data_IF_657485145039
#
_entry.id   IF_657485145039
#
_cell.length_a   1.000
_cell.length_b   1.000
_cell.length_c   1.000
_cell.angle_alpha   90.00
_cell.angle_beta   90.00
_cell.angle_gamma   90.00
#
_symmetry.space_group_name_H-M   'P 1'
#
loop_
_entity.id
_entity.type
_entity.pdbx_description
1 polymer ?
#
# COMPACT_ATOMS: atom_id res chain seq x y z
N UNK A 1 -20.51 -0.62 -6.84
CA UNK A 1 -19.51 -0.97 -7.08
C UNK A 1 -17.89 -0.36 -7.51
N UNK A 2 -17.90 0.89 -8.32
CA UNK A 2 -16.54 1.10 -8.18
C UNK A 2 -16.05 1.96 -7.42
N UNK A 3 -16.64 2.43 -5.93
CA UNK A 3 -15.78 2.62 -4.83
C UNK A 3 -15.11 1.25 -4.31
N UNK A 4 -15.70 -0.06 -4.51
CA UNK A 4 -14.92 -1.36 -4.02
C UNK A 4 -13.49 -1.68 -4.84
N UNK A 5 -14.14 -1.21 -6.39
CA UNK A 5 -12.79 -1.51 -7.52
C UNK A 5 -11.92 -0.49 -7.04
N UNK A 6 -11.85 0.52 -6.64
CA UNK A 6 -11.00 1.31 -6.52
C UNK A 6 -10.28 1.49 -5.08
N UNK A 7 -10.63 0.64 -4.09
CA UNK A 7 -10.09 0.09 -2.68
C UNK A 7 -9.31 -0.87 -2.52
N UNK A 8 -9.94 -2.09 -3.86
CA UNK A 8 -9.42 -3.24 -3.69
C UNK A 8 -7.91 -3.73 -3.74
N UNK A 9 -7.05 -2.67 -4.42
CA UNK A 9 -5.64 -3.19 -4.38
C UNK A 9 -4.87 -2.37 -3.28
N UNK A 10 -5.59 -1.19 -2.87
CA UNK A 10 -5.11 -0.01 -2.43
C UNK A 10 -4.63 -0.33 -0.79
N UNK A 11 -6.04 -1.02 0.03
CA UNK A 11 -6.02 -1.00 0.84
C UNK A 11 -4.57 -2.35 1.55
N UNK A 12 -3.91 -3.48 0.84
CA UNK A 12 -3.56 -4.76 0.68
C UNK A 12 -1.82 -3.86 0.65
N UNK A 13 -1.52 -2.69 0.25
CA UNK A 13 -0.15 -2.32 -0.20
C UNK A 13 0.00 -1.93 1.51
N UNK A 14 -1.19 -0.77 2.04
CA UNK A 14 -0.29 -0.79 3.31
C UNK A 14 -0.78 -1.67 4.78
N UNK A 15 -1.77 -2.90 4.26
CA UNK A 15 -1.46 -3.91 5.28
C UNK A 15 -0.17 -4.91 4.92
N UNK A 16 0.44 -4.86 4.10
CA UNK A 16 1.43 -5.29 3.93
C UNK A 16 2.79 -5.02 4.90
N UNK A 17 2.74 -3.63 4.52
CA UNK A 17 3.62 -2.78 5.21
C UNK A 17 3.57 -2.79 6.44
N UNK A 18 2.37 -2.54 6.91
CA UNK A 18 2.14 -2.86 8.49
C UNK A 18 2.66 -4.37 9.32
N UNK A 19 2.36 -5.49 8.39
CA UNK A 19 2.55 -7.03 8.86
C UNK A 19 4.62 -6.73 8.53
N UNK A 20 4.83 -6.77 7.63
CA UNK A 20 6.48 -6.57 7.29
C UNK A 20 7.15 -6.09 8.56
N UNK A 21 6.36 -4.46 9.05
CA UNK A 21 7.24 -3.80 10.21
C UNK A 21 6.82 -4.46 11.71
N UNK A 22 5.51 -5.14 11.53
CA UNK A 22 5.81 -6.15 12.64
C UNK A 22 6.26 -7.40 13.08
N UNK A 23 6.32 -7.91 11.50
CA UNK A 23 7.34 -9.91 11.53
C UNK A 23 8.98 -9.08 11.95
N UNK A 24 9.38 -7.53 11.48
CA UNK A 24 10.36 -7.57 11.47
C UNK A 24 11.01 -7.08 12.90
N UNK A 25 10.12 -6.46 14.12
CA UNK A 25 9.77 -5.70 15.55
C UNK A 25 9.98 -7.30 16.06
N UNK A 26 8.89 -8.31 15.86
CA UNK A 26 9.47 -9.90 16.26
C UNK A 26 10.19 -10.58 15.94
N UNK A 27 11.39 -10.14 15.20
CA UNK A 27 12.80 -11.01 15.02
C UNK A 27 12.59 -12.01 13.91
N UNK A 28 11.02 -12.20 13.65
CA UNK A 28 10.47 -13.27 12.79
C UNK A 28 11.16 -12.70 11.23
N UNK A 29 11.72 -12.08 10.61
CA UNK A 29 12.04 -11.36 9.82
C UNK A 29 13.49 -10.54 9.56
N UNK A 30 14.38 -10.86 9.10
CA UNK A 30 15.65 -10.09 9.08
C UNK A 30 15.25 -8.54 8.31
N UNK A 31 16.58 -8.16 8.45
CA UNK A 31 16.54 -6.08 7.47
C UNK A 31 15.96 -6.83 5.73
N UNK A 32 16.84 -7.63 5.28
CA UNK A 32 17.19 -8.11 3.98
C UNK A 32 16.17 -9.44 3.59
N UNK A 33 15.07 -9.52 4.32
CA UNK A 33 14.00 -10.46 4.16
C UNK A 33 12.55 -9.84 4.17
N UNK A 34 11.85 -10.46 3.57
CA UNK A 34 10.39 -10.22 3.19
C UNK A 34 9.24 -11.13 3.26
N UNK A 35 8.24 -11.05 3.91
CA UNK A 35 6.92 -11.99 4.46
C UNK A 35 5.96 -12.31 3.61
N UNK A 36 5.58 -12.71 3.19
CA UNK A 36 4.57 -13.10 1.89
C UNK A 36 3.56 -14.01 2.56
N UNK A 37 2.29 -14.13 3.12
CA UNK A 37 0.80 -14.58 2.96
C UNK A 37 1.07 -15.01 1.76
N UNK A 38 0.80 -16.51 1.38
CA UNK A 38 0.47 -17.27 0.05
C UNK A 38 -0.46 -17.94 -0.08
N UNK A 39 -1.83 -17.60 0.02
CA UNK A 39 -3.00 -18.92 0.45
C UNK A 39 -2.78 -19.44 2.19
N UNK A 40 -2.46 -20.94 2.18
CA UNK A 40 -2.73 -21.03 3.44
C UNK A 40 -0.99 -21.16 3.91
N UNK A 41 0.03 -20.64 3.60
CA UNK A 41 1.56 -20.59 3.42
C UNK A 41 2.57 -19.38 3.74
N UNK A 42 3.00 -19.20 4.83
CA UNK A 42 3.55 -18.35 5.07
C UNK A 42 5.21 -18.67 4.62
N UNK A 43 5.44 -17.44 3.55
CA UNK A 43 7.13 -17.88 2.60
C UNK A 43 7.85 -16.61 3.87
N UNK A 44 8.75 -16.75 3.82
CA UNK A 44 9.98 -15.91 4.08
C UNK A 44 11.04 -15.83 3.11
N UNK A 45 11.71 -15.13 2.49
CA UNK A 45 13.10 -15.37 1.56
C UNK A 45 13.86 -13.99 1.63
N UNK A 46 14.81 -14.09 1.22
CA UNK A 46 15.59 -13.06 0.96
C UNK A 46 15.56 -11.96 -0.01
N UNK A 47 15.10 -10.68 -0.34
CA UNK A 47 15.84 -9.80 -1.21
C UNK A 47 16.84 -9.88 -1.88
N UNK A 48 16.43 -10.25 -3.29
CA UNK A 48 17.48 -10.40 -4.43
C UNK A 48 17.77 -11.54 -4.18
N UNK A 49 17.38 -12.47 -4.04
CA UNK A 49 17.69 -14.24 -3.99
C UNK A 49 16.50 -14.77 -4.59
N UNK A 50 15.22 -14.21 -5.48
CA UNK A 50 14.08 -14.41 -5.81
C UNK A 50 14.48 -14.84 -7.23
N UNK A 51 13.98 -15.81 -7.33
CA UNK A 51 13.59 -16.02 -8.95
C UNK A 51 12.33 -16.24 -9.39
N UNK A 52 11.78 -15.35 -10.02
CA UNK A 52 10.08 -15.55 -10.43
C UNK A 52 10.06 -15.81 -11.38
N UNK A 53 9.44 -17.23 -11.77
CA UNK A 53 9.01 -17.69 -13.77
C UNK A 53 7.82 -16.70 -13.97
N UNK A 54 7.83 -15.99 -14.87
CA UNK A 54 7.04 -15.32 -15.37
C UNK A 54 6.49 -15.46 -16.99
N UNK A 55 7.24 -17.13 -17.60
CA UNK A 55 6.85 -17.40 -18.29
C UNK A 55 5.28 -17.74 -18.82
N UNK A 56 4.74 -17.92 -17.87
CA UNK A 56 3.67 -18.07 -17.95
C UNK A 56 2.07 -16.88 -19.03
N UNK A 57 2.97 -15.76 -18.26
CA UNK A 57 1.75 -14.83 -18.41
C UNK A 57 2.64 -13.67 -19.01
N UNK A 58 4.00 -14.03 -19.79
CA UNK A 58 5.15 -13.12 -20.27
C UNK A 58 6.25 -13.34 -21.35
N UNK A 59 5.90 -12.92 -22.41
CA UNK A 59 7.27 -13.18 -23.50
C UNK A 59 7.97 -12.84 -23.25
N UNK A 60 8.89 -12.11 -21.86
CA UNK A 60 10.00 -11.39 -21.54
C UNK A 60 10.21 -11.78 -20.62
N UNK A 61 11.83 -12.20 -20.58
CA UNK A 61 12.55 -12.63 -18.93
C UNK A 61 12.46 -12.03 -18.24
N UNK A 62 12.85 -12.34 -16.66
CA UNK A 62 12.78 -11.32 -15.95
C UNK A 62 14.14 -10.34 -15.59
N UNK A 63 15.14 -10.80 -16.60
CA UNK A 63 16.17 -9.91 -16.12
C UNK A 63 15.51 -8.58 -16.94
N UNK A 64 14.82 -8.65 -18.36
CA UNK A 64 14.21 -7.80 -19.79
C UNK A 64 13.19 -7.03 -18.79
N UNK A 65 12.81 -7.58 -17.99
CA UNK A 65 11.27 -7.43 -17.53
C UNK A 65 11.79 -5.98 -16.09
N UNK A 66 13.01 -5.62 -15.71
CA UNK A 66 13.79 -5.01 -15.03
C UNK A 66 13.60 -3.75 -15.58
N UNK A 67 13.72 -3.59 -17.15
CA UNK A 67 14.08 -2.44 -18.00
C UNK A 67 12.57 -1.59 -17.29
N UNK A 68 11.09 -2.18 -16.97
CA UNK A 68 10.20 -1.39 -16.83
C UNK A 68 10.04 -0.94 -15.19
N UNK A 69 10.97 -1.38 -14.65
CA UNK A 69 11.52 -0.93 -13.18
C UNK A 69 12.26 -1.66 -12.26
N UNK A 70 13.02 -0.83 -11.63
CA UNK A 70 13.48 -2.05 -10.45
C UNK A 70 12.61 -1.26 -8.83
N UNK A 71 12.07 -2.12 -7.98
CA UNK A 71 11.70 -1.62 -6.48
C UNK A 71 12.92 -0.61 -6.17
N UNK A 72 12.63 0.66 -5.87
CA UNK A 72 13.57 1.63 -4.81
C UNK A 72 13.62 0.85 -3.27
N UNK A 73 14.14 -0.22 -3.10
CA UNK A 73 15.13 -1.01 -2.08
C UNK A 73 14.84 0.65 -0.70
N UNK A 74 15.53 0.74 -1.03
CA UNK A 74 15.97 2.49 0.04
C UNK A 74 14.18 2.89 0.38
N UNK A 75 13.55 3.16 -0.53
CA UNK A 75 12.03 4.09 -0.08
C UNK A 75 11.36 3.09 0.16
N UNK A 76 11.27 1.44 -0.04
CA UNK A 76 10.53 0.90 1.13
C UNK A 76 11.19 0.30 2.46
N UNK A 77 12.62 0.52 2.76
CA UNK A 77 13.41 0.25 3.82
C UNK A 77 12.66 1.66 4.94
N UNK A 78 12.91 2.53 4.47
CA UNK A 78 12.53 4.34 5.19
C UNK A 78 10.90 4.17 5.54
N UNK A 79 10.09 3.42 4.57
CA UNK A 79 9.30 3.14 5.15
C UNK A 79 8.78 1.74 6.08
N UNK A 80 9.47 0.98 6.02
CA UNK A 80 9.06 0.03 6.82
C UNK A 80 9.50 0.56 8.29
N UNK A 81 10.98 1.18 8.50
CA UNK A 81 11.32 1.74 9.41
C UNK A 81 10.38 2.50 10.16
N UNK A 82 10.02 3.32 9.47
CA UNK A 82 9.00 4.48 9.69
C UNK A 82 7.89 4.16 10.44
N UNK A 83 7.28 2.87 10.03
CA UNK A 83 6.05 2.05 10.74
C UNK A 83 5.99 1.50 12.07
N UNK A 84 7.62 0.87 11.71
CA UNK A 84 8.13 0.13 12.65
C UNK A 84 8.48 0.78 14.27
N UNK A 85 8.74 2.30 13.42
CA UNK A 85 8.78 3.37 14.90
C UNK A 85 7.85 3.84 15.52
N UNK A 86 6.71 4.03 14.36
CA UNK A 86 5.09 4.94 14.86
C UNK A 86 4.76 3.19 15.11
N UNK A 87 4.45 2.34 15.54
CA UNK A 87 3.43 1.22 16.22
C UNK A 87 1.98 2.08 16.05
N UNK A 88 1.75 1.72 15.21
CA UNK A 88 0.22 2.21 14.54
C UNK A 88 -0.88 0.94 15.51
N UNK A 89 -1.34 2.07 16.50
CA UNK A 89 -2.52 0.72 17.32
C UNK A 89 -3.40 0.52 15.89
N UNK A 90 -4.33 -0.59 16.30
CA UNK A 90 -5.55 -0.78 15.54
C UNK A 90 -6.26 0.20 15.05
N UNK A 91 -6.73 0.90 16.02
CA UNK A 91 -7.48 2.39 15.67
C UNK A 91 -6.71 3.33 14.48
N UNK A 92 -5.12 3.65 14.92
CA UNK A 92 -4.63 4.21 14.47
C UNK A 92 -4.24 3.51 12.72
N UNK A 93 -4.00 2.78 12.60
CA UNK A 93 -3.76 1.68 11.68
C UNK A 93 -4.88 1.58 10.19
N UNK A 94 -6.22 1.77 11.10
CA UNK A 94 -7.43 1.73 10.70
C UNK A 94 -8.06 3.07 10.15
N UNK A 95 -7.39 4.20 10.62
CA UNK A 95 -7.85 5.01 10.30
C UNK A 95 -6.78 5.58 9.13
N UNK A 96 -5.35 4.93 8.92
CA UNK A 96 -5.02 5.19 7.60
C UNK A 96 -5.55 4.65 7.04
N UNK A 97 -5.64 3.38 6.63
CA UNK A 97 -6.59 2.46 6.00
C UNK A 97 -7.42 3.14 5.44
N UNK A 98 -8.23 3.78 5.75
CA UNK A 98 -9.54 4.84 5.50
C UNK A 98 -9.53 5.47 4.68
N UNK A 99 -8.67 6.51 5.55
CA UNK A 99 -8.04 7.76 5.04
C UNK A 99 -7.50 7.30 3.36
N UNK A 100 -6.62 6.49 3.68
CA UNK A 100 -5.69 6.41 1.54
C UNK A 100 -6.39 6.03 1.00
N UNK A 101 -7.80 4.80 1.41
CA UNK A 101 -9.12 4.59 0.53
C UNK A 101 -9.80 5.03 -0.18
N UNK A 102 -10.01 6.28 1.11
CA UNK A 102 -11.13 7.06 0.51
C UNK A 102 -10.26 8.36 -0.40
N UNK A 103 -9.24 8.63 0.21
CA UNK A 103 -8.56 9.99 -0.73
C UNK A 103 -8.38 9.13 -2.10
N UNK A 104 -7.90 7.87 -2.46
CA UNK A 104 -7.35 7.04 -3.86
C UNK A 104 -9.09 7.57 -4.43
N UNK A 105 -9.54 7.07 -4.10
CA UNK A 105 -11.00 6.46 -4.56
C UNK A 105 -11.92 8.20 -5.21
N UNK A 106 -11.63 9.42 -3.89
CA UNK A 106 -12.53 10.68 -4.34
C UNK A 106 -11.72 10.88 -5.24
N UNK A 107 -10.49 11.26 -5.38
CA UNK A 107 -9.34 11.72 -6.32
C UNK A 107 -9.54 10.84 -7.67
N UNK A 108 -9.97 9.49 -7.65
CA UNK A 108 -10.00 9.08 -9.31
C UNK A 108 -11.70 9.11 -9.86
N UNK A 109 -12.48 9.12 -8.60
CA UNK A 109 -14.16 8.93 -9.33
C UNK A 109 -14.41 10.70 -9.31
N UNK A 110 -14.11 11.61 -8.52
CA UNK A 110 -14.40 12.47 -8.65
C UNK A 110 -15.85 12.77 -8.51
N UNK A 111 -16.48 14.08 -8.98
CA UNK A 111 -17.53 14.62 -8.42
C UNK A 111 -18.57 14.13 -7.07
N UNK A 112 -19.61 13.89 -6.92
CA UNK A 112 -20.31 13.54 -5.75
C UNK A 112 -19.45 12.69 -4.70
N UNK A 113 -18.48 11.79 -5.50
CA UNK A 113 -18.22 10.85 -4.64
C UNK A 113 -17.18 11.52 -3.59
N UNK A 114 -16.31 12.27 -4.52
CA UNK A 114 -15.07 13.12 -4.10
C UNK A 114 -15.84 14.27 -2.71
N UNK A 115 -16.62 14.51 -2.75
CA UNK A 115 -17.83 15.20 -1.79
C UNK A 115 -17.93 14.37 -0.63
N UNK A 116 -18.73 13.25 -1.14
CA UNK A 116 -19.06 12.17 0.23
C UNK A 116 -17.32 11.47 0.61
N UNK A 117 -16.31 11.34 0.09
CA UNK A 117 -15.31 10.70 0.49
C UNK A 117 -14.76 11.56 1.62
N UNK A 118 -14.62 13.34 0.96
CA UNK A 118 -14.14 14.34 1.70
C UNK A 118 -14.88 14.54 2.73
N UNK A 119 -15.99 14.49 3.32
CA UNK A 119 -16.77 14.16 3.89
C UNK A 119 -16.38 12.98 5.34
N UNK A 120 -16.49 12.00 4.82
CA UNK A 120 -16.06 10.86 5.39
C UNK A 120 -14.37 11.16 5.93
N UNK A 121 -13.54 11.85 5.48
CA UNK A 121 -12.44 11.54 6.38
C UNK A 121 -12.95 12.61 7.37
N UNK A 122 -13.25 13.87 6.82
CA UNK A 122 -13.70 14.91 7.85
C UNK A 122 -13.67 14.14 9.30
N UNK A 123 -14.59 12.86 9.26
CA UNK A 123 -15.75 12.68 10.59
C UNK A 123 -14.48 11.66 10.85
N UNK A 124 -13.46 11.15 10.36
CA UNK A 124 -12.37 10.07 10.74
C UNK A 124 -11.27 10.96 11.37
N UNK A 125 -11.31 12.20 11.16
CA UNK A 125 -10.32 13.10 11.69
C UNK A 125 -10.69 13.49 12.58
N UNK A 126 -12.25 13.62 12.59
CA UNK A 126 -13.01 13.84 14.22
C UNK A 126 -13.07 12.47 15.38
N UNK A 127 -12.98 11.46 14.70
CA UNK A 127 -13.14 10.28 15.24
C UNK A 127 -11.60 10.33 15.68
N UNK A 128 -10.10 9.70 15.01
CA UNK A 128 -8.95 10.06 15.54
C UNK A 128 -8.94 11.02 16.49
N UNK A 129 -8.86 12.52 16.53
CA UNK A 129 -9.19 13.16 17.72
C UNK A 129 -10.13 13.21 18.97
N UNK A 130 -10.84 12.32 18.98
CA UNK A 130 -11.28 11.87 20.29
C UNK A 130 -10.73 11.07 21.12
N UNK A 131 -10.28 9.94 19.73
CA UNK A 131 -9.79 8.90 20.64
C UNK A 131 -8.60 9.04 21.25
N UNK A 132 -8.02 9.85 20.74
CA UNK A 132 -6.33 10.75 21.52
C UNK A 132 -6.95 11.34 22.61
N UNK A 133 -7.81 12.64 22.29
CA UNK A 133 -8.35 13.43 23.47
C UNK A 133 -9.12 12.80 24.80
N UNK A 134 -9.87 12.02 24.54
CA UNK A 134 -10.83 11.50 25.12
C UNK A 134 -10.59 10.46 25.87
N UNK A 135 -9.72 9.54 24.89
CA UNK A 135 -10.09 8.14 25.63
C UNK A 135 -8.22 7.82 25.86
N UNK A 136 -7.29 8.34 25.30
CA UNK A 136 -5.64 8.04 25.54
C UNK A 136 -5.33 9.37 26.89
N UNK A 137 -6.28 10.23 26.58
CA UNK A 137 -5.47 11.35 27.38
C UNK A 137 -4.60 12.42 26.74
N UNK A 138 -3.96 12.09 25.54
CA UNK A 138 -2.88 12.33 25.14
C UNK A 138 -2.73 13.36 24.36
N UNK A 139 -2.46 14.85 24.54
CA UNK A 139 -2.09 16.51 23.90
C UNK A 139 -1.55 16.45 23.11
N UNK A 140 -0.56 15.82 22.33
CA UNK A 140 0.51 16.14 21.66
C UNK A 140 0.59 14.56 21.37
N UNK A 141 -0.64 14.66 20.21
CA UNK A 141 -0.21 13.08 18.92
C UNK A 141 -0.05 13.53 18.26
N UNK A 142 0.18 14.89 17.57
CA UNK A 142 0.54 16.02 16.09
C UNK A 142 1.23 15.14 15.14
N UNK A 143 2.69 14.76 16.40
CA UNK A 143 4.15 14.10 15.55
C UNK A 143 3.26 12.41 15.24
N UNK A 144 2.54 11.63 15.92
CA UNK A 144 2.42 10.66 15.18
C UNK A 144 1.22 10.72 14.17
N UNK A 145 0.22 11.59 14.09
CA UNK A 145 0.06 12.15 12.79
C UNK A 145 0.09 12.22 11.28
N UNK A 146 1.63 13.41 11.55
CA UNK A 146 2.60 13.31 10.49
C UNK A 146 3.12 12.15 10.51
N UNK A 147 3.39 11.40 11.10
CA UNK A 147 4.76 9.99 10.77
C UNK A 147 2.99 8.84 9.55
N UNK A 148 1.75 9.03 10.46
CA UNK A 148 0.88 8.20 9.64
C UNK A 148 0.87 8.89 7.80
N UNK A 149 0.42 9.93 7.81
CA UNK A 149 0.13 10.69 7.11
C UNK A 149 1.87 10.87 6.26
N UNK A 150 2.38 10.65 6.24
CA UNK A 150 3.81 10.30 5.92
C UNK A 150 4.09 8.88 5.07
N UNK A 151 3.66 7.96 5.50
CA UNK A 151 3.56 6.85 4.89
C UNK A 151 2.31 6.81 4.20
N UNK A 152 1.29 7.22 4.81
CA UNK A 152 -0.09 7.28 3.36
C UNK A 152 0.22 8.19 1.64
N UNK A 153 1.20 8.81 1.99
CA UNK A 153 1.22 9.79 1.08
C UNK A 153 2.89 9.02 0.20
N UNK A 154 3.39 8.22 0.63
CA UNK A 154 4.95 7.53 0.03
C UNK A 154 4.00 6.39 -0.76
N UNK A 155 2.96 5.61 -0.03
CA UNK A 155 2.28 4.56 -0.88
C UNK A 155 1.37 5.13 -1.81
N UNK A 156 0.45 6.56 -1.59
CA UNK A 156 -0.29 6.75 -2.53
C UNK A 156 0.61 7.12 -4.20
N UNK A 157 2.00 7.70 -3.71
CA UNK A 157 3.16 8.24 -4.84
C UNK A 157 3.85 7.18 -5.36
N UNK A 158 4.04 5.57 -4.53
CA UNK A 158 3.99 4.57 -5.50
C UNK A 158 2.74 3.95 -6.19
N UNK A 159 1.59 4.44 -5.95
CA UNK A 159 0.65 3.76 -7.15
C UNK A 159 1.12 4.39 -8.26
N UNK A 160 0.87 6.01 -7.80
CA UNK A 160 0.79 7.02 -9.09
C UNK A 160 2.20 6.55 -10.14
N UNK A 161 3.18 6.33 -9.03
CA UNK A 161 4.51 5.84 -10.29
C UNK A 161 4.66 4.65 -10.60
N UNK A 162 3.81 3.69 -10.23
CA UNK A 162 3.62 2.48 -10.82
C UNK A 162 2.38 2.44 -11.61
N UNK A 163 1.38 3.31 -12.00
CA UNK A 163 0.16 3.45 -12.89
C UNK A 163 0.78 3.97 -14.07
N UNK A 164 1.73 5.14 -14.29
CA UNK A 164 2.87 5.56 -15.67
C UNK A 164 3.71 3.74 -15.82
N UNK A 165 4.09 2.92 -15.08
CA UNK A 165 5.01 2.10 -15.68
C UNK A 165 4.01 0.76 -15.99
N UNK A 166 2.82 0.87 -15.42
CA UNK A 166 1.44 -0.36 -16.33
C UNK A 166 1.06 0.34 -17.82
N UNK A 167 1.03 1.34 -17.81
CA UNK A 167 0.75 2.00 -19.48
C UNK A 167 1.75 1.86 -20.26
N UNK A 168 3.09 1.98 -20.32
CA UNK A 168 4.37 1.75 -20.67
C UNK A 168 4.38 -0.15 -21.00
N UNK A 169 3.82 -1.19 -19.59
CA UNK A 169 4.05 -2.14 -20.00
C UNK A 169 2.96 -2.42 -20.55
N UNK A 170 1.88 -1.71 -20.71
CA UNK A 170 0.74 -2.49 -21.95
C UNK A 170 0.84 -2.17 -23.52
N UNK A 171 1.91 -0.81 -23.53
CA UNK A 171 2.28 -0.50 -24.77
C UNK A 171 3.12 -1.47 -25.92
N UNK A 172 3.99 -2.34 -24.48
CA UNK A 172 5.05 -2.99 -25.28
C UNK A 172 3.93 -4.94 -25.15
N UNK A 173 3.08 -4.76 -24.91
CA UNK A 173 2.56 -6.17 -24.71
C UNK A 173 3.29 -7.00 -23.76
N UNK A 174 3.84 -6.72 -22.73
CA UNK A 174 4.63 -7.59 -21.45
C UNK A 174 3.82 -8.56 -21.01
N UNK A 175 2.61 -8.46 -21.05
CA UNK A 175 1.75 -9.60 -19.99
C UNK A 175 0.61 -9.77 -21.28
N UNK A 176 0.34 -11.03 -21.47
CA UNK A 176 -0.91 -11.29 -21.90
C UNK A 176 -2.23 -11.95 -20.97
N UNK A 177 -2.25 -11.38 -19.55
CA UNK A 177 -3.24 -12.35 -18.97
C UNK A 177 -4.52 -11.32 -19.14
N UNK A 178 -5.44 -11.92 -19.03
CA UNK A 178 -6.77 -11.65 -19.19
C UNK A 178 -7.60 -11.56 -17.40
N UNK A 179 -8.20 -10.78 -17.60
CA UNK A 179 -8.76 -10.52 -16.03
C UNK A 179 -10.54 -10.65 -16.40
N UNK A 180 -10.91 -11.20 -15.27
CA UNK A 180 -12.36 -11.05 -15.06
C UNK A 180 -12.95 -9.61 -15.04
N UNK A 181 -12.44 -9.00 -14.17
CA UNK A 181 -12.87 -7.44 -13.98
C UNK A 181 -11.22 -6.80 -13.72
N UNK A 182 -11.43 -5.97 -15.31
CA UNK A 182 -9.74 -5.26 -15.42
C UNK A 182 -10.12 -4.05 -14.70
N UNK A 183 -10.79 -3.46 -14.19
CA UNK A 183 -11.10 -2.19 -14.02
C UNK A 183 -10.00 -2.02 -12.17
N UNK A 184 -10.35 -3.17 -11.83
CA UNK A 184 -9.41 -4.00 -9.95
C UNK A 184 -8.55 -3.96 -10.37
N UNK A 185 -7.98 -4.14 -11.71
CA UNK A 185 -6.12 -4.08 -11.74
C UNK A 185 -5.91 -2.99 -12.31
N UNK A 186 -6.37 -1.63 -12.82
CA UNK A 186 -5.73 -0.73 -12.91
C UNK A 186 -4.71 -0.01 -12.54
N UNK A 187 -4.46 0.21 -11.02
CA UNK A 187 -3.79 0.22 -9.93
C UNK A 187 -2.90 -0.48 -9.30
N UNK A 188 -2.42 -1.70 -10.10
CA UNK A 188 -1.49 -2.83 -9.24
C UNK A 188 -0.25 -2.70 -9.85
#
# INVERSE_FOLDING_TARGET
MDMLKGIWIIWSRLEKLATIAMTRREKICKENQVFLDIDDCQVVFEMGSLEIDLSWCSKYTFEQLKFFGKPKVERIDEMIRTMMNLQPSDVELTYMLCQLCLHHVGRRLQGEILEVTDRLQGILADNLHDYYSNRMEVQNYSGRIANMMKINNWVQQGIQQRRAKVDLMNIFDVFYVEYSDPEMFVDF
#
